data_IF_684320118487
#
_entry.id   IF_684320118487
#
_cell.length_a   1.000
_cell.length_b   1.000
_cell.length_c   1.000
_cell.angle_alpha   90.00
_cell.angle_beta   90.00
_cell.angle_gamma   90.00
#
_symmetry.space_group_name_H-M   'P 1'
#
loop_
_entity.id
_entity.type
_entity.pdbx_description
1 polymer ?
#
# COMPACT_ATOMS: atom_id res chain seq x y z
N UNK A 1 -38.90 -11.82 -1.87
CA UNK A 1 -39.02 -12.08 -0.61
C UNK A 1 -39.70 -13.67 -1.39
N UNK A 2 -38.15 -14.78 -1.20
CA UNK A 2 -38.54 -15.73 -1.36
C UNK A 2 -37.11 -16.70 -0.86
N UNK A 3 -37.65 -17.26 0.34
CA UNK A 3 -36.59 -17.70 1.33
C UNK A 3 -36.89 -18.40 2.30
N UNK A 4 -38.23 -18.51 2.73
CA UNK A 4 -38.75 -19.06 4.25
C UNK A 4 -39.70 -20.34 3.29
N UNK A 5 -39.89 -20.05 2.50
CA UNK A 5 -41.53 -21.45 2.13
C UNK A 5 -40.82 -22.53 1.62
N UNK A 6 -39.27 -22.78 1.47
CA UNK A 6 -38.70 -23.93 1.35
C UNK A 6 -37.73 -24.89 2.34
N UNK A 7 -37.47 -24.06 3.88
CA UNK A 7 -37.04 -24.71 4.83
C UNK A 7 -37.48 -25.95 5.38
N UNK A 8 -38.70 -26.51 5.43
CA UNK A 8 -39.26 -27.75 5.78
C UNK A 8 -38.45 -28.65 4.48
N UNK A 9 -38.92 -28.57 2.95
CA UNK A 9 -38.45 -29.86 2.36
C UNK A 9 -37.06 -29.60 2.55
N UNK A 10 -36.26 -28.56 2.90
CA UNK A 10 -34.76 -28.20 2.72
C UNK A 10 -34.01 -29.03 3.69
N UNK A 11 -34.88 -29.37 5.09
CA UNK A 11 -34.41 -29.57 6.26
C UNK A 11 -35.06 -31.88 6.30
N UNK A 12 -36.10 -31.84 5.31
CA UNK A 12 -36.33 -33.21 5.20
C UNK A 12 -35.14 -33.66 4.35
N UNK A 13 -34.70 -33.01 3.17
CA UNK A 13 -33.52 -33.61 2.63
C UNK A 13 -32.95 -33.63 2.42
N UNK A 14 -32.21 -32.75 3.23
CA UNK A 14 -30.68 -32.91 4.15
C UNK A 14 -30.55 -33.86 5.38
N UNK A 15 -31.76 -33.91 5.90
CA UNK A 15 -31.92 -35.20 7.10
C UNK A 15 -31.77 -36.62 6.14
N UNK A 16 -32.68 -36.82 5.45
CA UNK A 16 -32.62 -38.34 4.62
C UNK A 16 -30.88 -38.19 3.81
N UNK A 17 -30.29 -37.31 3.36
CA UNK A 17 -28.87 -37.14 2.84
C UNK A 17 -28.34 -37.70 3.58
N UNK A 18 -28.13 -37.34 4.80
CA UNK A 18 -27.53 -37.47 6.08
C UNK A 18 -28.39 -38.90 6.88
N UNK A 19 -28.96 -39.60 6.11
CA UNK A 19 -29.56 -41.15 6.44
C UNK A 19 -30.10 -41.19 8.23
N UNK A 20 -30.71 -40.50 8.85
CA UNK A 20 -31.32 -39.94 9.65
C UNK A 20 -32.54 -39.78 9.85
N UNK A 21 -33.24 -40.77 10.53
CA UNK A 21 -34.38 -40.46 11.27
C UNK A 21 -34.75 -39.33 11.89
N UNK A 22 -36.37 -38.63 12.00
CA UNK A 22 -37.21 -37.86 12.09
C UNK A 22 -36.56 -37.63 13.94
N UNK A 23 -36.34 -38.89 14.71
CA UNK A 23 -36.45 -39.08 16.05
C UNK A 23 -34.59 -39.42 16.69
N UNK A 24 -34.13 -39.55 15.22
CA UNK A 24 -32.29 -39.41 16.08
C UNK A 24 -31.83 -37.69 15.35
N UNK A 25 -32.68 -36.95 14.62
CA UNK A 25 -32.46 -35.70 14.34
C UNK A 25 -32.82 -35.09 15.59
N UNK A 26 -33.54 -35.32 15.85
CA UNK A 26 -34.54 -34.26 17.21
C UNK A 26 -34.00 -34.66 18.27
N UNK A 27 -33.53 -35.93 18.66
CA UNK A 27 -32.25 -36.61 19.67
C UNK A 27 -31.36 -35.93 19.65
N UNK A 28 -30.43 -35.40 18.35
CA UNK A 28 -29.71 -34.51 18.69
C UNK A 28 -29.94 -33.30 18.65
N UNK A 29 -30.79 -32.31 18.45
CA UNK A 29 -31.27 -30.80 19.07
C UNK A 29 -31.59 -30.76 20.41
N UNK A 30 -32.11 -32.06 20.83
CA UNK A 30 -33.05 -31.63 22.39
C UNK A 30 -34.35 -31.23 22.24
N UNK A 31 -35.08 -31.87 21.56
CA UNK A 31 -36.35 -31.26 20.81
C UNK A 31 -37.27 -32.72 20.60
N UNK A 32 -38.45 -32.51 20.25
CA UNK A 32 -39.34 -33.81 20.59
C UNK A 32 -39.23 -34.17 18.83
N UNK A 33 -39.57 -35.12 17.88
CA UNK A 33 -39.77 -35.82 17.09
C UNK A 33 -41.11 -35.30 16.45
N UNK A 34 -42.12 -34.49 16.97
CA UNK A 34 -43.29 -33.82 16.63
C UNK A 34 -42.69 -32.29 16.21
N UNK A 35 -41.88 -32.01 16.77
CA UNK A 35 -41.60 -30.62 16.32
C UNK A 35 -40.40 -30.81 14.62
N UNK A 36 -39.55 -31.88 14.96
CA UNK A 36 -39.45 -31.83 13.01
C UNK A 36 -39.92 -32.23 12.27
N UNK A 37 -41.08 -33.09 12.43
CA UNK A 37 -41.89 -33.80 11.70
C UNK A 37 -43.09 -32.26 11.17
N UNK A 38 -43.34 -31.09 11.82
CA UNK A 38 -43.84 -29.89 11.90
C UNK A 38 -43.03 -28.80 10.90
N UNK A 39 -41.76 -29.11 11.28
CA UNK A 39 -40.93 -27.91 10.36
C UNK A 39 -40.43 -28.73 9.16
N UNK A 40 -40.63 -30.12 8.66
CA UNK A 40 -41.28 -30.79 7.46
C UNK A 40 -41.98 -30.81 6.47
N UNK A 41 -42.89 -30.89 7.59
CA UNK A 41 -44.27 -30.11 6.85
C UNK A 41 -44.85 -28.95 6.98
N UNK A 42 -43.98 -28.14 7.02
CA UNK A 42 -44.21 -26.78 6.99
C UNK A 42 -45.07 -25.96 7.94
N UNK A 43 -45.65 -27.05 8.97
CA UNK A 43 -46.38 -26.87 9.80
C UNK A 43 -46.12 -25.73 10.91
N UNK A 44 -44.54 -25.27 10.56
CA UNK A 44 -43.69 -24.60 11.67
C UNK A 44 -42.27 -24.24 11.58
N UNK A 45 -41.78 -23.72 12.45
CA UNK A 45 -40.67 -22.80 11.96
C UNK A 45 -39.64 -23.51 13.28
N UNK A 46 -38.12 -23.79 13.52
CA UNK A 46 -37.27 -23.38 14.74
C UNK A 46 -37.26 -22.17 15.30
N UNK A 47 -36.85 -21.83 16.37
CA UNK A 47 -36.74 -20.74 17.10
C UNK A 47 -34.89 -20.52 16.12
N UNK A 48 -34.55 -19.12 16.19
CA UNK A 48 -33.71 -18.74 15.12
C UNK A 48 -32.19 -19.02 15.96
N UNK A 49 -32.45 -19.45 17.22
CA UNK A 49 -30.89 -20.02 18.20
C UNK A 49 -30.48 -20.89 17.29
N UNK A 50 -31.21 -22.36 16.97
CA UNK A 50 -31.50 -23.44 16.46
C UNK A 50 -30.70 -23.79 15.41
N UNK A 51 -31.07 -22.51 14.36
CA UNK A 51 -30.38 -22.70 12.71
C UNK A 51 -28.83 -23.17 12.93
N UNK A 52 -27.76 -22.71 13.58
CA UNK A 52 -26.89 -23.02 13.61
C UNK A 52 -26.49 -24.35 13.85
N UNK A 53 -27.11 -25.08 14.75
CA UNK A 53 -27.09 -26.22 15.41
C UNK A 53 -27.81 -27.41 14.06
N UNK A 54 -28.76 -26.81 13.74
CA UNK A 54 -29.55 -27.93 12.67
C UNK A 54 -28.52 -27.68 11.54
N UNK A 55 -27.83 -26.49 10.92
CA UNK A 55 -26.95 -26.77 9.89
C UNK A 55 -25.60 -27.61 10.27
N UNK A 56 -25.23 -27.38 11.72
CA UNK A 56 -23.71 -28.60 11.63
C UNK A 56 -24.23 -29.95 11.34
N UNK A 57 -25.63 -30.21 12.16
CA UNK A 57 -26.24 -31.60 12.64
C UNK A 57 -26.43 -32.30 11.14
N UNK A 58 -26.66 -31.46 10.25
CA UNK A 58 -26.93 -31.11 8.58
C UNK A 58 -25.80 -31.49 7.72
N UNK A 59 -25.04 -31.07 8.01
CA UNK A 59 -23.55 -30.76 7.86
C UNK A 59 -23.85 -29.96 5.97
N UNK A 60 -24.97 -28.88 6.28
CA UNK A 60 -24.97 -27.97 5.35
C UNK A 60 -24.89 -26.47 5.87
N UNK A 61 -24.13 -25.70 4.62
CA UNK A 61 -24.60 -24.52 5.18
C UNK A 61 -25.64 -23.83 5.39
N UNK A 62 -25.49 -22.35 6.83
CA UNK A 62 -26.75 -21.76 7.24
C UNK A 62 -27.96 -21.13 5.92
N UNK A 63 -26.91 -20.79 5.23
CA UNK A 63 -27.63 -19.84 4.20
C UNK A 63 -29.04 -21.05 3.35
N UNK A 64 -28.27 -22.26 3.08
CA UNK A 64 -29.14 -23.46 2.47
C UNK A 64 -30.31 -23.45 3.53
N UNK A 65 -30.63 -23.75 4.52
CA UNK A 65 -31.65 -23.29 5.36
C UNK A 65 -32.99 -22.35 4.98
N UNK A 66 -32.02 -21.58 4.07
CA UNK A 66 -33.18 -20.47 3.68
C UNK A 66 -33.75 -20.07 2.32
N UNK A 67 -33.14 -21.38 1.59
CA UNK A 67 -33.41 -21.66 0.05
C UNK A 67 -32.55 -20.95 -0.78
N UNK A 68 -31.60 -20.02 -0.23
CA UNK A 68 -30.66 -19.79 -0.82
C UNK A 68 -29.51 -21.06 -1.32
N UNK A 69 -29.73 -21.62 -2.25
CA UNK A 69 -28.55 -22.59 -2.82
C UNK A 69 -27.66 -21.51 -2.45
N UNK A 70 -26.95 -21.99 -1.45
CA UNK A 70 -24.93 -21.86 -1.77
C UNK A 70 -25.05 -22.42 -3.00
N UNK A 71 -24.44 -22.20 -3.87
CA UNK A 71 -24.01 -22.88 -5.47
C UNK A 71 -22.95 -22.88 -5.16
N UNK A 72 -22.90 -24.19 -5.17
CA UNK A 72 -21.60 -24.82 -4.76
C UNK A 72 -21.37 -25.31 -6.16
N UNK A 73 -22.08 -24.85 -7.54
CA UNK A 73 -21.56 -25.00 -8.04
C UNK A 73 -21.04 -23.24 -8.76
N UNK A 74 -21.05 -22.59 -8.00
CA UNK A 74 -20.07 -21.29 -7.93
C UNK A 74 -18.78 -21.95 -6.94
N UNK A 75 -18.72 -23.20 -6.94
CA UNK A 75 -17.29 -23.48 -7.15
C UNK A 75 -16.77 -22.12 -7.94
N UNK A 76 -16.11 -21.03 -7.30
CA UNK A 76 -15.93 -19.87 -8.00
C UNK A 76 -14.76 -20.73 -8.65
N UNK A 77 -15.19 -21.00 -10.30
CA UNK A 77 -14.08 -21.69 -11.61
C UNK A 77 -12.49 -21.56 -11.15
N UNK A 78 -12.17 -22.48 -10.69
CA UNK A 78 -10.39 -22.39 -10.10
C UNK A 78 -9.99 -21.61 -11.26
N UNK A 79 -9.18 -20.48 -11.16
CA UNK A 79 -9.18 -19.61 -12.07
C UNK A 79 -7.73 -21.19 -13.09
N UNK A 80 -8.44 -21.58 -14.40
CA UNK A 80 -8.07 -22.38 -15.08
C UNK A 80 -6.64 -21.83 -14.86
N UNK A 81 -5.75 -22.66 -14.53
CA UNK A 81 -3.92 -22.66 -14.99
C UNK A 81 -3.84 -21.25 -15.87
N UNK A 82 -3.70 -20.47 -15.33
CA UNK A 82 -3.39 -19.02 -15.69
C UNK A 82 -1.55 -19.06 -15.26
N UNK A 83 -1.06 -19.53 -16.52
CA UNK A 83 0.07 -19.64 -16.82
C UNK A 83 1.13 -18.96 -15.62
N UNK A 84 1.97 -19.71 -14.80
CA UNK A 84 2.61 -19.04 -13.60
C UNK A 84 2.01 -19.35 -12.01
N UNK A 85 0.65 -19.46 -12.10
CA UNK A 85 -0.14 -20.25 -10.53
C UNK A 85 -0.53 -20.92 -10.33
N UNK A 86 0.68 -21.75 -9.21
CA UNK A 86 0.94 -23.36 -9.08
C UNK A 86 -0.35 -23.95 -7.74
N UNK A 87 -0.76 -22.98 -6.99
CA UNK A 87 -1.33 -22.98 -6.23
C UNK A 87 -2.29 -22.11 -5.47
N UNK A 88 -3.30 -22.38 -5.02
CA UNK A 88 -3.87 -21.51 -3.99
C UNK A 88 -4.47 -21.92 -2.35
N UNK A 89 -4.09 -21.22 -1.62
CA UNK A 89 -4.08 -21.60 -0.37
C UNK A 89 -5.22 -20.82 -0.01
N UNK A 90 -6.41 -21.55 0.79
CA UNK A 90 -7.73 -20.67 1.47
C UNK A 90 -7.82 -21.14 3.03
N UNK A 91 -8.80 -20.01 3.05
CA UNK A 91 -9.05 -19.73 4.85
C UNK A 91 -10.86 -18.72 4.44
N UNK A 92 -12.03 -19.47 4.45
CA UNK A 92 -13.21 -19.37 4.34
C UNK A 92 -13.46 -18.55 2.98
N UNK A 93 -13.67 -17.12 3.26
CA UNK A 93 -13.42 -16.41 1.61
C UNK A 93 -12.10 -15.90 1.07
N UNK A 94 -11.16 -16.41 1.75
CA UNK A 94 -9.96 -15.74 1.63
C UNK A 94 -9.02 -17.13 0.64
N UNK A 95 -8.45 -16.40 -0.46
CA UNK A 95 -7.39 -17.17 -0.82
C UNK A 95 -5.83 -16.41 -1.19
N UNK A 96 -5.11 -17.24 -1.06
CA UNK A 96 -3.49 -16.60 -1.25
C UNK A 96 -3.18 -17.26 -2.70
N UNK A 97 -2.33 -16.51 -3.17
CA UNK A 97 -1.72 -17.64 -5.01
C UNK A 97 -0.54 -17.17 -4.34
N UNK A 98 0.11 -18.40 -4.92
CA UNK A 98 1.28 -18.45 -5.07
C UNK A 98 2.48 -18.21 -6.63
N UNK A 99 2.75 -18.20 -7.23
CA UNK A 99 3.91 -18.48 -8.55
C UNK A 99 4.58 -19.47 -7.71
N UNK A 100 5.06 -20.19 -6.73
CA UNK A 100 6.60 -20.59 -6.64
C UNK A 100 5.31 -22.21 -6.69
N UNK A 101 6.16 -23.07 -7.28
CA UNK A 101 6.12 -24.34 -7.35
C UNK A 101 6.40 -25.13 -5.37
N UNK A 102 5.25 -25.80 -5.59
CA UNK A 102 5.05 -26.57 -4.27
C UNK A 102 5.92 -28.26 -3.85
N UNK A 103 6.46 -28.05 -3.55
CA UNK A 103 7.62 -29.22 -3.74
C UNK A 103 6.48 -30.70 -3.04
N UNK A 104 6.19 -29.91 -1.82
CA UNK A 104 5.41 -31.16 -0.94
C UNK A 104 4.57 -30.37 0.27
N UNK A 105 3.53 -30.82 0.55
CA UNK A 105 2.47 -30.24 2.42
C UNK A 105 2.74 -30.95 3.42
N UNK A 106 3.61 -31.07 4.47
CA UNK A 106 3.53 -30.94 5.48
C UNK A 106 2.40 -30.98 6.12
N UNK A 107 1.20 -31.93 6.26
CA UNK A 107 -0.11 -31.00 6.55
C UNK A 107 -0.19 -31.12 8.10
N UNK A 108 0.58 -32.25 9.07
CA UNK A 108 0.89 -32.51 10.56
C UNK A 108 1.33 -31.28 10.86
N UNK A 109 1.85 -30.66 10.19
CA UNK A 109 2.99 -29.33 10.79
C UNK A 109 2.58 -28.04 10.50
N UNK A 110 1.38 -27.78 9.06
CA UNK A 110 0.76 -27.15 8.50
C UNK A 110 1.85 -26.41 7.79
N UNK A 111 3.24 -27.00 6.75
CA UNK A 111 3.94 -26.45 6.59
C UNK A 111 3.97 -26.71 4.76
N UNK A 112 3.90 -25.78 4.31
CA UNK A 112 4.38 -26.10 2.41
C UNK A 112 5.70 -25.87 2.36
N UNK A 113 6.46 -26.71 1.49
CA UNK A 113 7.47 -26.44 1.12
C UNK A 113 8.05 -26.43 -0.66
N UNK A 114 8.78 -25.04 -1.14
CA UNK A 114 8.81 -25.20 -2.17
C UNK A 114 10.33 -25.95 -2.89
N UNK A 115 10.18 -25.79 -4.59
CA UNK A 115 10.79 -26.33 -5.45
C UNK A 115 12.36 -25.16 -5.13
N UNK A 116 11.88 -24.34 -4.91
CA UNK A 116 13.63 -23.16 -4.55
C UNK A 116 13.80 -23.04 -3.04
N UNK A 117 13.42 -24.00 -2.77
CA UNK A 117 14.21 -24.53 -1.10
C UNK A 117 13.57 -23.56 0.07
N UNK A 118 12.45 -22.95 -0.49
CA UNK A 118 11.62 -21.95 1.00
C UNK A 118 10.21 -22.83 0.96
N UNK A 119 10.04 -22.17 2.44
CA UNK A 119 8.57 -22.59 3.24
C UNK A 119 7.88 -21.79 3.96
N UNK A 120 6.51 -22.08 3.79
CA UNK A 120 5.12 -21.27 4.58
C UNK A 120 4.59 -22.19 5.40
N UNK A 121 4.37 -21.55 6.37
CA UNK A 121 3.60 -22.04 7.87
C UNK A 121 2.08 -21.76 6.78
N UNK A 122 1.19 -22.68 7.18
CA UNK A 122 -0.23 -22.68 6.40
C UNK A 122 -1.29 -22.69 7.96
N UNK A 123 -0.61 -22.61 9.07
CA UNK A 123 -1.84 -22.31 9.75
C UNK A 123 -2.74 -21.60 9.93
N UNK A 124 -2.43 -20.59 9.06
CA UNK A 124 -4.05 -19.68 8.61
C UNK A 124 -4.90 -20.20 7.98
N UNK A 125 -4.77 -21.09 7.00
CA UNK A 125 -5.43 -21.61 5.87
C UNK A 125 -6.16 -23.38 6.31
N UNK A 126 -6.98 -23.35 5.93
CA UNK A 126 -7.77 -24.57 6.48
C UNK A 126 -7.95 -26.09 5.06
N UNK A 127 -7.22 -25.06 3.97
CA UNK A 127 -7.47 -25.79 2.64
C UNK A 127 -6.76 -25.42 1.56
N UNK A 128 -5.45 -26.18 1.18
CA UNK A 128 -4.63 -25.73 -0.04
C UNK A 128 -4.67 -26.72 -1.56
N UNK A 129 -5.27 -25.93 -2.80
CA UNK A 129 -5.59 -27.24 -3.65
C UNK A 129 -4.51 -27.22 -4.59
N UNK A 130 -4.36 -28.42 -5.01
CA UNK A 130 -2.89 -28.34 -5.92
C UNK A 130 -2.99 -29.64 -6.89
N UNK A 131 -3.23 -28.65 -8.35
CA UNK A 131 -3.32 -29.18 -9.76
C UNK A 131 -4.31 -29.88 -9.82
N UNK A 132 -5.46 -29.17 -8.95
CA UNK A 132 -6.81 -30.12 -9.16
C UNK A 132 -7.71 -31.06 -7.98
N UNK A 133 -6.63 -31.17 -7.05
CA UNK A 133 -6.55 -31.92 -5.89
C UNK A 133 -7.18 -31.04 -4.51
N UNK A 134 -7.56 -30.64 -3.87
CA UNK A 134 -7.54 -29.88 -2.60
C UNK A 134 -7.33 -30.94 -1.47
N UNK A 135 -6.13 -30.37 -0.47
CA UNK A 135 -5.93 -30.70 0.94
C UNK A 135 -6.60 -30.04 1.76
N UNK A 136 -7.54 -30.47 2.87
CA UNK A 136 -7.80 -30.11 3.63
C UNK A 136 -6.97 -30.47 4.74
N UNK A 137 -6.97 -28.93 5.75
CA UNK A 137 -6.42 -29.49 7.12
C UNK A 137 -7.53 -29.23 8.05
N UNK A 138 -7.67 -30.65 8.75
CA UNK A 138 -8.90 -31.25 9.53
C UNK A 138 -8.11 -30.87 11.04
N UNK A 139 -8.78 -29.80 11.56
CA UNK A 139 -8.49 -29.07 12.83
C UNK A 139 -7.70 -28.25 13.16
N UNK A 140 -8.00 -26.72 12.71
CA UNK A 140 -7.85 -25.48 13.26
C UNK A 140 -8.89 -25.59 14.44
N UNK A 141 -8.56 -26.06 15.85
CA UNK A 141 -9.34 -25.90 17.42
C UNK A 141 -9.03 -24.50 17.47
N UNK A 142 -10.16 -23.87 17.69
CA UNK A 142 -10.60 -22.13 17.98
C UNK A 142 -9.32 -21.66 18.40
N UNK A 143 -8.64 -20.99 17.76
CA UNK A 143 -7.17 -20.19 18.09
C UNK A 143 -8.28 -19.03 17.72
N UNK A 144 -8.79 -18.26 19.00
CA UNK A 144 -8.50 -16.66 18.47
C UNK A 144 -7.89 -15.77 17.93
N UNK A 145 -7.69 -15.16 16.83
CA UNK A 145 -6.84 -13.78 16.15
C UNK A 145 -5.65 -14.46 15.96
N UNK A 146 -5.59 -15.48 15.18
CA UNK A 146 -4.28 -16.20 14.41
C UNK A 146 -3.99 -15.13 13.05
N UNK A 147 -5.16 -14.34 12.98
CA UNK A 147 -5.03 -13.02 11.75
C UNK A 147 -3.38 -12.30 11.87
N UNK A 148 -3.00 -11.80 13.05
CA UNK A 148 -1.71 -11.05 12.92
C UNK A 148 -0.36 -11.79 13.08
N UNK A 149 -0.46 -12.82 12.99
CA UNK A 149 0.50 -13.92 13.19
C UNK A 149 1.10 -14.60 11.81
N UNK A 150 0.73 -14.88 10.71
CA UNK A 150 0.91 -15.08 9.67
C UNK A 150 1.57 -14.33 8.49
N UNK A 151 3.02 -14.65 8.03
CA UNK A 151 3.33 -14.25 6.85
C UNK A 151 3.39 -14.93 5.81
N UNK A 152 2.75 -14.41 5.04
CA UNK A 152 2.58 -14.78 3.39
C UNK A 152 3.56 -14.23 2.54
N UNK A 153 3.59 -14.85 1.25
CA UNK A 153 3.98 -13.82 0.54
C UNK A 153 3.18 -13.98 -0.96
N UNK A 154 3.65 -13.05 -1.61
CA UNK A 154 2.65 -12.97 -3.06
C UNK A 154 3.32 -12.53 -4.18
N UNK A 155 3.91 -13.19 -5.33
CA UNK A 155 4.67 -12.39 -6.47
C UNK A 155 3.98 -12.98 -7.90
N UNK A 156 3.45 -11.49 -8.48
CA UNK A 156 2.71 -11.52 -9.66
C UNK A 156 3.91 -10.92 -10.88
N UNK A 157 4.03 -11.50 -12.20
CA UNK A 157 4.66 -11.44 -13.00
C UNK A 157 3.89 -10.17 -13.96
N UNK A 158 4.27 -9.50 -15.08
CA UNK A 158 3.79 -8.77 -15.28
C UNK A 158 4.71 -8.24 -16.97
N UNK A 159 4.03 -8.56 -17.57
CA UNK A 159 4.63 -7.97 -18.86
C UNK A 159 5.30 -6.88 -18.79
N UNK A 160 5.90 -6.40 -20.26
CA UNK A 160 6.73 -4.97 -19.81
C UNK A 160 5.91 -3.59 -19.10
N UNK A 161 6.40 -2.59 -18.38
CA UNK A 161 6.06 -1.88 -17.75
C UNK A 161 6.96 -0.69 -17.48
N UNK A 162 7.61 0.53 -17.77
CA UNK A 162 8.42 1.93 -17.32
C UNK A 162 7.72 2.44 -15.88
N UNK A 163 6.42 2.52 -15.78
CA UNK A 163 6.27 3.69 -14.48
C UNK A 163 4.86 3.12 -13.92
N UNK A 164 5.14 3.23 -12.70
CA UNK A 164 4.40 3.04 -11.70
C UNK A 164 3.44 3.81 -11.04
N UNK A 165 2.41 3.67 -10.65
CA UNK A 165 1.13 4.43 -9.74
C UNK A 165 1.37 3.70 -8.43
N UNK A 166 1.86 3.77 -7.58
CA UNK A 166 1.19 3.28 -5.88
C UNK A 166 0.82 4.52 -5.00
N UNK A 167 -0.40 3.72 -4.73
CA UNK A 167 -0.92 4.16 -3.57
C UNK A 167 -1.09 3.47 -1.85
N UNK A 168 -0.28 3.84 -1.21
CA UNK A 168 0.46 3.53 -0.26
C UNK A 168 -0.40 3.67 0.97
N UNK A 169 -1.96 3.09 1.41
CA UNK A 169 -2.76 3.04 2.29
C UNK A 169 -2.82 2.69 3.50
N UNK A 170 -2.03 1.47 3.60
CA UNK A 170 -1.20 0.48 4.12
C UNK A 170 -0.06 1.12 4.69
N UNK A 171 0.21 0.29 6.16
CA UNK A 171 1.75 0.47 6.35
C UNK A 171 2.57 -0.94 5.44
N UNK A 172 3.36 -0.13 4.92
CA UNK A 172 4.70 -1.32 4.14
C UNK A 172 5.94 -0.75 3.93
N UNK A 173 7.01 -1.01 3.95
CA UNK A 173 8.11 -0.66 3.62
C UNK A 173 7.82 -1.28 1.58
N UNK A 174 7.90 -0.32 1.48
CA UNK A 174 8.02 -0.11 -0.70
C UNK A 174 9.27 -0.04 -1.10
N UNK A 175 9.29 -1.05 -2.21
CA UNK A 175 10.53 -0.66 -3.19
C UNK A 175 10.17 -0.85 -4.55
N UNK A 176 11.05 -0.11 -4.76
CA UNK A 176 10.76 -0.08 -6.86
C UNK A 176 12.56 -0.12 -6.92
N UNK A 177 12.84 -1.67 -7.57
CA UNK A 177 14.11 -2.15 -8.18
C UNK A 177 14.17 -2.37 -9.47
N UNK A 178 15.40 -2.51 -10.18
CA UNK A 178 15.57 -2.47 -11.41
C UNK A 178 15.70 -4.01 -11.28
N UNK A 179 15.44 -4.98 -12.82
CA UNK A 179 15.95 -6.11 -12.80
C UNK A 179 16.15 -6.41 -14.03
N UNK A 180 17.02 -7.81 -14.29
CA UNK A 180 18.04 -7.88 -15.52
C UNK A 180 16.98 -8.93 -16.36
N UNK A 181 15.71 -9.44 -15.65
CA UNK A 181 14.21 -10.28 -16.33
C UNK A 181 13.42 -10.04 -17.17
N UNK A 182 14.31 -9.04 -18.02
CA UNK A 182 12.87 -8.67 -18.91
C UNK A 182 11.81 -8.95 -18.94
N UNK A 183 10.77 -9.24 -17.74
CA UNK A 183 9.65 -8.94 -17.53
C UNK A 183 9.66 -8.53 -15.85
N UNK A 184 8.25 -7.63 -15.79
CA UNK A 184 8.08 -6.75 -14.73
C UNK A 184 7.46 -8.24 -13.81
N UNK A 185 8.03 -7.53 -12.00
CA UNK A 185 7.60 -8.34 -11.03
C UNK A 185 6.99 -7.72 -9.84
N UNK A 186 5.75 -8.05 -9.63
CA UNK A 186 5.89 -7.26 -8.00
C UNK A 186 5.51 -8.64 -7.25
N UNK A 187 6.21 -8.57 -5.64
CA UNK A 187 6.11 -9.14 -4.81
C UNK A 187 6.39 -8.42 -3.84
N UNK A 188 5.20 -9.48 -2.81
CA UNK A 188 4.97 -8.66 -1.46
C UNK A 188 5.20 -9.58 -0.50
N UNK A 189 5.27 -9.15 0.82
CA UNK A 189 4.91 -10.21 2.01
C UNK A 189 4.85 -9.43 3.30
N UNK A 190 3.96 -9.96 3.88
CA UNK A 190 3.17 -9.58 5.10
C UNK A 190 2.32 -10.33 5.76
N UNK A 191 1.63 -9.87 6.69
CA UNK A 191 0.07 -10.28 7.03
C UNK A 191 -0.97 -10.59 5.97
N UNK A 192 -2.00 -11.77 6.11
CA UNK A 192 -2.63 -12.08 4.95
C UNK A 192 -3.98 -10.85 4.76
N UNK A 193 -4.14 -10.08 5.53
CA UNK A 193 -4.95 -8.77 5.28
C UNK A 193 -4.13 -7.59 4.42
N UNK A 194 -3.18 -7.73 5.11
CA UNK A 194 -2.26 -6.67 3.50
C UNK A 194 -2.27 -7.59 2.39
N UNK A 195 -2.08 -8.34 1.93
CA UNK A 195 -1.66 -9.45 0.92
C UNK A 195 -3.25 -9.62 0.51
N UNK A 196 -4.57 -9.67 0.78
CA UNK A 196 -6.34 -9.87 0.55
C UNK A 196 -6.25 -8.16 -0.10
N UNK A 197 -5.78 -7.60 0.58
CA UNK A 197 -6.69 -5.83 0.36
C UNK A 197 -5.60 -5.49 -0.82
N UNK A 198 -4.35 -5.78 -0.96
CA UNK A 198 -2.99 -5.77 -2.16
C UNK A 198 -4.28 -6.00 -3.37
N UNK A 199 -3.89 -4.71 -4.28
CA UNK A 199 -4.69 -4.55 -5.60
C UNK A 199 -3.42 -4.06 -6.36
N UNK A 200 -3.09 -5.21 -7.58
CA UNK A 200 -2.27 -4.58 -8.75
C UNK A 200 -2.19 -4.85 -10.24
N UNK A 201 -2.68 -3.76 -11.03
CA UNK A 201 -3.03 -3.88 -12.43
C UNK A 201 -2.19 -3.05 -13.53
N UNK A 202 -1.84 -4.01 -14.40
CA UNK A 202 -0.75 -3.04 -15.17
C UNK A 202 -2.12 -2.64 -16.29
N UNK A 203 -1.91 -1.20 -17.06
CA UNK A 203 -2.46 -0.62 -17.47
C UNK A 203 -1.76 0.45 -18.45
N UNK A 204 -1.81 -0.50 -19.65
CA UNK A 204 -0.24 -0.01 -20.74
C UNK A 204 0.75 -0.10 -20.58
N UNK A 205 1.95 1.04 -20.37
CA UNK A 205 3.06 0.84 -20.13
C UNK A 205 2.97 1.26 -18.36
N UNK A 206 1.72 1.04 -17.64
CA UNK A 206 1.97 1.87 -15.96
C UNK A 206 1.37 0.49 -15.50
N UNK A 207 2.24 0.59 -13.74
CA UNK A 207 1.81 -0.43 -13.57
C UNK A 207 0.88 0.49 -12.04
N UNK A 208 -0.63 -0.12 -12.46
CA UNK A 208 -0.72 0.70 -11.13
C UNK A 208 -1.00 -0.37 -9.13
N UNK A 209 -0.76 -0.07 -8.43
CA UNK A 209 -1.14 -0.78 -7.23
C UNK A 209 -1.58 0.34 -5.97
N UNK A 210 -2.68 -0.60 -5.40
CA UNK A 210 -3.52 0.10 -4.77
C UNK A 210 -3.64 -0.72 -3.66
N UNK A 211 -4.81 -0.75 -2.66
CA UNK A 211 -5.34 -1.19 -1.77
C UNK A 211 -6.97 -1.02 -1.43
N UNK A 212 -7.46 -1.99 -1.65
CA UNK A 212 -8.98 -2.04 -1.52
C UNK A 212 -9.32 -1.66 0.02
N UNK A 213 -10.55 -0.69 0.09
CA UNK A 213 -10.52 0.37 1.23
C UNK A 213 -10.60 -0.36 2.59
N UNK A 214 -9.71 0.31 3.48
CA UNK A 214 -9.10 -0.31 4.59
C UNK A 214 -10.65 0.01 5.63
N UNK A 215 -10.64 -1.13 6.58
CA UNK A 215 -10.96 -1.36 7.73
C UNK A 215 -9.74 -0.79 8.52
N UNK A 216 -10.37 0.65 9.63
CA UNK A 216 -9.26 1.19 10.44
C UNK A 216 -8.46 0.25 11.24
N UNK A 217 -8.50 -1.08 11.40
CA UNK A 217 -7.62 -1.55 12.66
C UNK A 217 -6.40 -2.61 11.93
N UNK A 218 -5.65 -1.95 11.73
CA UNK A 218 -4.26 -2.68 11.43
C UNK A 218 -3.20 -2.73 12.81
N UNK A 219 -2.97 -4.13 13.12
CA UNK A 219 -2.08 -4.24 14.64
C UNK A 219 -0.46 -4.03 14.20
N UNK A 220 0.05 -3.16 14.43
CA UNK A 220 0.95 -2.38 14.29
C UNK A 220 2.72 -2.85 14.54
N UNK A 221 1.92 -4.43 14.64
CA UNK A 221 3.41 -5.49 14.90
C UNK A 221 4.53 -5.70 13.73
N UNK A 222 3.62 -5.78 13.02
CA UNK A 222 4.02 -6.49 11.68
C UNK A 222 4.79 -5.49 10.73
N UNK A 223 5.99 -5.84 10.16
CA UNK A 223 6.54 -5.13 8.89
C UNK A 223 6.22 -5.93 7.61
N UNK A 224 5.10 -5.45 7.21
CA UNK A 224 4.74 -5.50 5.18
C UNK A 224 5.96 -5.04 4.48
N UNK A 225 5.94 -5.71 3.10
CA UNK A 225 6.96 -5.49 2.89
C UNK A 225 6.33 -5.51 0.96
N UNK A 226 6.66 -4.57 -0.29
CA UNK A 226 6.22 -5.09 -1.32
C UNK A 226 7.08 -4.44 -2.02
N UNK A 227 7.53 -4.95 -3.01
CA UNK A 227 8.55 -4.64 -4.31
C UNK A 227 8.33 -4.69 -5.19
N UNK A 228 8.70 -3.87 -5.92
CA UNK A 228 8.12 -4.11 -7.94
C UNK A 228 9.36 -4.05 -8.26
N UNK A 229 9.83 -5.09 -9.29
CA UNK A 229 10.78 -4.73 -10.10
C UNK A 229 11.05 -4.53 -11.39
N UNK A 230 10.92 -3.62 -12.26
CA UNK A 230 10.89 -3.17 -13.51
C UNK A 230 11.92 -3.91 -14.40
N UNK A 231 11.44 -4.32 -15.41
CA UNK A 231 12.25 -5.10 -16.24
C UNK A 231 13.30 -4.15 -17.41
N UNK A 232 13.05 -2.75 -16.81
CA UNK A 232 14.11 -2.00 -17.61
C UNK A 232 14.51 -0.69 -16.82
N UNK A 233 15.26 -0.08 -17.03
CA UNK A 233 15.74 1.43 -16.32
C UNK A 233 15.34 2.94 -17.31
N UNK A 234 14.50 3.00 -17.86
CA UNK A 234 14.09 3.53 -18.76
C UNK A 234 13.15 5.39 -18.38
N UNK A 235 13.44 5.92 -18.10
CA UNK A 235 12.56 7.11 -17.81
C UNK A 235 10.82 7.45 -17.66
N UNK A 236 10.74 5.91 -16.60
CA UNK A 236 9.42 5.90 -16.61
C UNK A 236 8.69 6.97 -15.60
N UNK A 237 7.55 6.71 -15.73
CA UNK A 237 6.83 8.05 -14.58
C UNK A 237 6.38 6.98 -12.84
N UNK A 238 6.84 7.66 -12.06
CA UNK A 238 6.69 7.38 -10.27
C UNK A 238 5.84 8.41 -10.16
N UNK A 239 4.53 7.51 -10.07
CA UNK A 239 3.84 8.30 -8.97
C UNK A 239 3.53 7.67 -7.64
N UNK A 240 4.32 7.89 -6.71
CA UNK A 240 3.90 7.44 -5.26
C UNK A 240 3.26 8.15 -4.28
N UNK A 241 2.11 7.83 -3.70
CA UNK A 241 1.19 8.29 -2.42
C UNK A 241 1.64 7.71 -1.51
N UNK A 242 1.71 8.19 -0.46
CA UNK A 242 2.13 7.48 0.60
C UNK A 242 1.05 8.01 2.03
N UNK A 243 0.40 7.00 2.43
CA UNK A 243 -1.33 7.58 3.27
C UNK A 243 -0.55 6.88 4.61
N UNK A 244 -0.01 7.55 5.73
CA UNK A 244 0.09 6.85 7.12
C UNK A 244 2.14 6.82 7.37
N UNK A 245 2.46 5.83 7.46
CA UNK A 245 3.97 5.49 7.85
C UNK A 245 4.65 4.57 6.98
N UNK A 246 4.18 4.44 5.71
CA UNK A 246 5.13 3.50 4.95
C UNK A 246 6.40 4.34 3.97
N UNK A 247 7.49 3.76 4.67
CA UNK A 247 8.69 4.11 4.09
C UNK A 247 9.14 3.01 2.09
N UNK A 248 9.54 4.23 1.32
CA UNK A 248 9.48 3.87 0.23
C UNK A 248 11.04 4.19 -0.26
N UNK A 249 11.61 3.32 -1.09
CA UNK A 249 12.99 3.28 -1.46
C UNK A 249 12.77 3.15 -3.02
N UNK A 250 13.36 3.85 -3.95
CA UNK A 250 13.05 3.82 -4.95
C UNK A 250 14.46 3.75 -5.54
N UNK A 251 14.88 2.89 -6.35
CA UNK A 251 16.48 2.45 -6.84
C UNK A 251 16.69 2.97 -7.99
N UNK A 252 15.97 2.98 -9.30
CA UNK A 252 15.98 3.45 -10.36
C UNK A 252 15.96 4.85 -10.42
N UNK A 253 16.35 5.09 -11.59
CA UNK A 253 16.04 6.07 -12.11
C UNK A 253 15.16 6.18 -12.74
N UNK A 254 14.40 8.16 -13.07
CA UNK A 254 13.13 7.80 -13.54
C UNK A 254 13.16 9.39 -14.49
N UNK A 255 12.05 9.45 -15.45
CA UNK A 255 11.58 10.78 -16.10
C UNK A 255 11.00 11.48 -15.18
N UNK A 256 9.91 11.33 -14.45
CA UNK A 256 9.39 12.05 -13.89
C UNK A 256 8.96 11.09 -12.60
N UNK A 257 9.17 12.45 -11.19
CA UNK A 257 8.59 11.88 -10.11
C UNK A 257 8.09 12.62 -9.28
N UNK A 258 6.95 12.08 -9.16
CA UNK A 258 5.94 12.89 -8.50
C UNK A 258 5.43 12.10 -7.45
N UNK A 259 5.59 13.06 -5.96
CA UNK A 259 5.63 11.75 -4.54
C UNK A 259 5.09 12.78 -4.14
N UNK A 260 3.44 12.17 -2.88
CA UNK A 260 2.97 12.77 -2.14
C UNK A 260 2.77 12.07 -0.90
N UNK A 261 3.38 12.58 0.68
CA UNK A 261 3.54 12.29 1.59
C UNK A 261 2.37 12.72 2.58
N UNK A 262 1.57 12.37 3.04
CA UNK A 262 0.46 12.59 3.93
C UNK A 262 0.54 11.69 5.33
N UNK A 263 1.38 12.10 5.91
CA UNK A 263 1.78 11.18 7.25
C UNK A 263 2.79 11.62 7.23
N UNK A 264 3.55 10.11 8.30
CA UNK A 264 4.79 10.36 8.62
C UNK A 264 6.10 9.33 7.99
N UNK A 265 5.70 8.65 6.94
CA UNK A 265 6.43 7.13 5.74
C UNK A 265 7.80 8.26 5.43
N UNK A 266 8.81 8.01 4.88
CA UNK A 266 9.81 8.45 4.59
C UNK A 266 10.05 7.85 2.94
N UNK A 267 10.39 8.79 1.76
CA UNK A 267 10.45 8.40 0.53
C UNK A 267 12.53 8.46 -0.08
N UNK A 268 12.91 8.05 -0.60
CA UNK A 268 14.17 7.83 -0.69
C UNK A 268 13.98 7.67 -2.35
N UNK A 269 14.78 8.51 -3.43
CA UNK A 269 14.65 8.07 -4.53
C UNK A 269 16.09 8.58 -5.41
N UNK A 270 16.44 7.82 -6.37
CA UNK A 270 17.60 8.23 -6.74
C UNK A 270 17.39 9.44 -8.30
N UNK A 271 18.10 9.54 -8.81
CA UNK A 271 17.70 10.38 -10.19
C UNK A 271 16.86 10.71 -10.87
N UNK A 272 15.90 11.80 -11.24
CA UNK A 272 15.19 12.02 -11.91
C UNK A 272 15.16 13.35 -12.84
N UNK A 273 14.15 13.33 -13.80
CA UNK A 273 14.44 14.33 -15.03
C UNK A 273 13.60 15.60 -14.61
N UNK A 274 12.38 15.58 -13.94
CA UNK A 274 11.99 16.55 -12.92
C UNK A 274 11.03 15.41 -11.80
N UNK A 275 10.82 16.97 -10.75
CA UNK A 275 10.25 16.32 -9.35
C UNK A 275 8.98 17.02 -9.20
N UNK A 276 8.24 16.50 -8.74
CA UNK A 276 6.86 17.27 -7.99
C UNK A 276 6.72 16.44 -6.83
N UNK A 277 7.07 17.17 -5.41
CA UNK A 277 6.92 16.74 -4.42
C UNK A 277 6.39 17.41 -3.34
N UNK A 278 5.11 17.08 -2.73
CA UNK A 278 4.35 17.75 -1.49
C UNK A 278 3.79 16.77 -0.34
N UNK A 279 4.69 17.46 0.36
CA UNK A 279 4.85 16.52 2.11
C UNK A 279 3.62 17.29 3.22
N UNK A 280 2.47 16.39 3.21
CA UNK A 280 1.37 17.31 4.33
C UNK A 280 1.79 16.14 6.03
N UNK A 281 2.49 16.68 6.63
CA UNK A 281 2.86 15.46 7.36
C UNK A 281 4.25 15.98 8.19
N UNK A 282 5.10 15.03 8.67
CA UNK A 282 6.38 14.94 8.93
C UNK A 282 6.76 13.77 8.83
N UNK A 283 6.69 13.21 7.37
CA UNK A 283 7.38 12.90 6.95
C UNK A 283 8.71 13.07 5.56
N UNK A 284 10.04 12.28 5.46
CA UNK A 284 11.25 12.92 4.33
C UNK A 284 11.26 12.72 3.24
N UNK A 285 11.45 13.68 2.75
CA UNK A 285 11.88 12.98 1.43
C UNK A 285 13.27 13.14 1.05
N UNK A 286 14.14 11.74 0.56
CA UNK A 286 15.16 12.51 -0.06
C UNK A 286 15.19 11.68 -1.37
N UNK A 287 16.38 12.63 -2.24
CA UNK A 287 15.86 12.19 -3.90
C UNK A 287 17.89 12.61 -3.99
N UNK A 288 17.99 12.07 -5.15
CA UNK A 288 19.55 12.38 -5.91
C UNK A 288 19.08 14.10 -6.59
N UNK A 289 19.71 13.60 -7.86
CA UNK A 289 19.77 15.06 -8.85
C UNK A 289 18.82 15.27 -9.15
N UNK A 290 17.88 16.24 -9.98
CA UNK A 290 16.67 16.78 -10.44
C UNK A 290 17.21 17.73 -11.72
N UNK A 291 17.04 17.04 -12.67
CA UNK A 291 17.58 17.55 -13.90
C UNK A 291 17.23 18.84 -14.44
N UNK A 292 15.89 18.92 -14.88
CA UNK A 292 14.95 19.74 -15.74
C UNK A 292 14.15 20.44 -15.09
N UNK A 293 13.84 20.12 -13.82
CA UNK A 293 12.66 20.97 -12.82
C UNK A 293 12.14 20.33 -11.62
N UNK A 294 11.89 21.43 -10.50
CA UNK A 294 11.63 20.86 -9.30
C UNK A 294 10.43 21.96 -8.55
N UNK A 295 9.16 20.96 -8.25
CA UNK A 295 8.53 21.49 -7.41
C UNK A 295 8.28 21.34 -6.03
N UNK A 296 8.36 21.36 -4.95
CA UNK A 296 8.35 21.45 -3.53
C UNK A 296 7.45 22.22 -2.91
N UNK A 297 6.42 21.32 -1.89
CA UNK A 297 5.51 21.94 -1.17
C UNK A 297 5.86 21.01 -0.22
N UNK A 298 5.84 21.88 0.81
CA UNK A 298 5.92 21.05 2.40
C UNK A 298 4.83 21.94 3.13
N UNK A 299 3.84 21.11 3.84
CA UNK A 299 2.92 21.58 4.78
C UNK A 299 2.80 21.02 6.12
N UNK A 300 3.81 21.43 6.70
CA UNK A 300 4.24 20.88 8.06
C UNK A 300 5.25 20.46 8.55
N UNK A 301 6.01 19.58 9.23
CA UNK A 301 7.22 19.71 9.77
C UNK A 301 8.20 18.43 8.91
N UNK A 302 8.14 17.90 7.68
CA UNK A 302 9.13 17.02 6.73
C UNK A 302 9.87 17.77 5.97
N UNK A 303 11.17 16.89 6.05
CA UNK A 303 12.17 17.73 5.07
C UNK A 303 12.56 17.08 3.89
N UNK A 304 12.77 18.20 2.93
CA UNK A 304 13.62 17.47 1.60
C UNK A 304 14.85 17.58 1.62
N UNK A 305 15.66 16.59 1.47
CA UNK A 305 17.06 16.37 1.18
C UNK A 305 17.06 15.87 -0.67
N UNK A 306 18.14 16.74 -1.66
CA UNK A 306 18.81 16.42 -2.63
C UNK A 306 19.86 17.09 -2.46
N UNK A 307 20.62 15.95 -3.78
CA UNK A 307 22.05 16.48 -4.59
C UNK A 307 21.90 17.36 -5.15
N UNK A 308 21.24 18.17 -5.73
CA UNK A 308 21.03 19.35 -6.87
C UNK A 308 19.41 19.20 -7.43
N UNK A 309 18.99 20.55 -7.64
CA UNK A 309 18.00 20.72 -8.00
C UNK A 309 17.76 21.78 -8.78
N UNK A 310 17.47 21.67 -9.92
CA UNK A 310 16.80 22.44 -11.17
C UNK A 310 15.77 23.27 -11.44
N UNK A 311 15.99 24.38 -11.67
CA UNK A 311 15.08 25.58 -11.41
C UNK A 311 13.95 25.44 -10.43
N UNK A 312 14.19 25.31 -8.89
CA UNK A 312 13.49 25.10 -8.01
C UNK A 312 12.22 26.12 -7.60
N UNK A 313 10.65 25.58 -7.52
CA UNK A 313 9.70 26.19 -6.84
C UNK A 313 9.49 25.39 -5.41
N UNK A 314 10.03 26.02 -4.59
CA UNK A 314 9.85 25.69 -3.31
C UNK A 314 8.81 26.57 -2.56
N UNK A 315 8.03 25.69 -1.86
CA UNK A 315 6.78 26.76 -1.02
C UNK A 315 6.70 25.21 0.72
N UNK A 316 7.16 26.23 1.63
CA UNK A 316 6.96 25.80 2.75
C UNK A 316 6.16 26.49 3.98
N UNK A 317 5.31 25.63 4.43
CA UNK A 317 3.89 26.40 5.39
C UNK A 317 3.89 25.59 6.44
N UNK A 318 4.92 25.70 7.72
CA UNK A 318 5.27 25.05 8.42
C UNK A 318 6.89 25.28 9.01
N UNK A 319 7.17 24.42 9.42
CA UNK A 319 8.60 24.53 10.24
C UNK A 319 9.21 23.14 9.14
N UNK A 320 9.10 22.64 8.49
CA UNK A 320 9.75 21.94 7.67
C UNK A 320 10.83 22.69 6.87
N UNK A 321 11.95 21.54 6.45
CA UNK A 321 13.35 22.24 5.73
C UNK A 321 13.16 22.02 4.46
N UNK A 322 14.20 22.74 3.41
CA UNK A 322 14.37 22.42 2.11
C UNK A 322 15.84 22.36 2.34
N UNK A 323 16.74 21.35 1.90
CA UNK A 323 18.33 21.10 1.56
C UNK A 323 18.83 20.73 0.18
N UNK A 324 19.62 21.26 -0.15
CA UNK A 324 20.42 20.60 -1.36
C UNK A 324 21.86 21.39 -1.67
N UNK A 325 22.61 20.43 -2.14
CA UNK A 325 24.12 21.13 -2.20
C UNK A 325 24.38 22.17 -2.93
N UNK A 326 23.16 22.00 -3.91
CA UNK A 326 23.49 22.56 -5.59
C UNK A 326 22.14 22.87 -6.06
N UNK A 327 21.73 24.12 -6.68
CA UNK A 327 20.68 24.58 -7.57
C UNK A 327 21.64 25.58 -8.64
N UNK A 328 20.57 25.05 -9.41
CA UNK A 328 21.29 24.98 -10.92
C UNK A 328 19.92 25.58 -11.75
N UNK A 329 20.15 26.43 -12.73
CA UNK A 329 18.85 27.09 -13.39
C UNK A 329 18.58 28.96 -13.60
N UNK A 330 17.84 29.01 -14.81
CA UNK A 330 17.70 30.15 -14.93
C UNK A 330 16.67 31.38 -13.70
N UNK A 331 16.06 30.46 -12.84
CA UNK A 331 14.76 30.86 -12.05
C UNK A 331 14.76 29.79 -10.72
N UNK A 332 15.08 30.95 -9.63
CA UNK A 332 14.81 30.01 -8.30
C UNK A 332 13.93 31.20 -7.47
N UNK A 333 12.59 29.90 -7.02
CA UNK A 333 11.74 30.64 -6.57
C UNK A 333 11.53 30.08 -5.14
N UNK A 334 11.31 30.73 -4.01
CA UNK A 334 11.14 30.62 -2.41
C UNK A 334 10.12 31.30 -1.66
N UNK A 335 9.32 30.39 -1.47
CA UNK A 335 8.28 30.75 -0.66
C UNK A 335 7.79 30.32 0.86
N UNK A 336 8.62 30.95 1.88
CA UNK A 336 8.14 30.40 3.35
C UNK A 336 7.32 31.00 4.01
N UNK A 337 6.02 30.09 4.24
CA UNK A 337 5.38 30.78 5.34
C UNK A 337 5.33 30.05 6.67
N UNK A 338 6.09 30.87 7.94
CA UNK A 338 6.37 29.36 9.15
C UNK A 338 7.55 30.10 9.72
N UNK A 339 8.04 29.08 10.34
CA UNK A 339 9.40 28.62 10.72
C UNK A 339 10.23 27.70 9.91
N UNK A 340 10.12 27.39 8.67
CA UNK A 340 10.53 26.35 8.01
C UNK A 340 11.85 27.05 7.59
N UNK A 341 12.82 26.29 6.39
CA UNK A 341 14.12 27.23 6.71
C UNK A 341 14.41 26.41 5.04
N UNK A 342 15.50 27.19 4.47
CA UNK A 342 15.41 26.74 2.77
C UNK A 342 17.44 26.68 2.79
N UNK A 343 18.50 25.93 2.81
CA UNK A 343 19.60 25.29 2.62
C UNK A 343 20.23 25.47 1.51
N UNK A 344 20.83 26.12 0.47
CA UNK A 344 21.45 25.55 -0.88
C UNK A 344 22.71 26.56 -0.70
N UNK A 345 23.51 25.83 -1.82
CA UNK A 345 24.36 26.36 -3.05
C UNK A 345 23.70 26.68 -4.15
N UNK A 346 25.23 26.59 -5.39
CA UNK A 346 25.39 26.86 -6.60
C UNK A 346 24.63 27.95 -6.95
N UNK A 347 24.27 28.41 -8.68
CA UNK A 347 24.01 29.45 -9.29
C UNK A 347 22.74 29.07 -9.82
N UNK A 348 22.21 30.81 -9.74
CA UNK A 348 21.19 31.02 -10.53
C UNK A 348 21.13 32.11 -11.21
N UNK A 349 20.56 32.14 -12.29
CA UNK A 349 20.14 33.39 -13.09
C UNK A 349 19.23 34.76 -12.33
N UNK A 350 17.91 34.14 -11.75
CA UNK A 350 17.11 35.44 -11.15
C UNK A 350 16.73 34.53 -9.85
N UNK A 351 16.72 35.25 -8.31
CA UNK A 351 16.15 34.43 -7.27
C UNK A 351 15.51 35.38 -6.76
N UNK A 352 14.07 34.52 -6.69
CA UNK A 352 12.77 35.33 -5.65
C UNK A 352 12.87 34.87 -4.39
N UNK A 353 12.67 34.97 -3.60
CA UNK A 353 12.74 34.99 -1.67
C UNK A 353 11.22 35.85 -1.14
N UNK A 354 10.62 34.92 -1.36
CA UNK A 354 9.30 35.59 -0.15
C UNK A 354 9.63 34.76 1.49
N UNK A 355 9.84 35.53 2.68
CA UNK A 355 9.67 35.00 3.53
C UNK A 355 8.66 35.83 4.57
N UNK A 356 7.40 34.96 5.07
CA UNK A 356 6.32 35.45 6.06
C UNK A 356 6.54 34.79 7.59
N UNK A 357 7.34 34.83 8.34
CA UNK A 357 7.42 34.55 9.43
C UNK A 357 8.74 34.34 9.99
N UNK A 358 9.21 33.54 10.60
CA UNK A 358 10.60 33.73 11.12
C UNK A 358 11.22 32.21 10.46
N UNK A 359 11.06 31.87 9.39
CA UNK A 359 12.17 30.78 8.66
C UNK A 359 13.42 31.55 7.94
N UNK A 360 14.13 30.86 7.65
CA UNK A 360 15.58 31.17 7.72
C UNK A 360 16.12 30.94 6.00
N UNK A 361 16.59 31.40 5.46
CA UNK A 361 17.37 30.79 3.88
C UNK A 361 18.71 31.22 4.14
N UNK A 362 19.35 30.00 4.32
CA UNK A 362 20.99 30.18 4.29
C UNK A 362 21.52 29.29 3.03
N UNK A 363 22.34 30.38 2.48
CA UNK A 363 22.51 30.26 1.04
C UNK A 363 23.74 30.88 0.29
N UNK A 364 25.06 30.35 1.84
CA UNK A 364 26.35 30.82 1.58
C UNK A 364 27.18 30.87 0.29
N UNK A 365 27.19 29.48 0.00
CA UNK A 365 27.77 29.51 -1.68
C UNK A 365 26.81 29.78 -2.67
N UNK A 366 25.33 30.31 -2.77
CA UNK A 366 24.50 30.79 -3.54
C UNK A 366 25.41 32.08 -4.44
N UNK A 367 25.48 32.33 -5.72
CA UNK A 367 25.44 32.99 -6.47
C UNK A 367 24.04 33.36 -7.60
N UNK A 368 24.05 34.41 -6.99
CA UNK A 368 22.67 34.79 -7.97
C UNK A 368 22.98 36.08 -9.05
N UNK A 369 22.38 36.26 -9.74
CA UNK A 369 22.83 37.07 -11.20
C UNK A 369 21.39 38.49 -10.64
N UNK A 370 20.15 38.42 -9.97
CA UNK A 370 19.15 39.33 -9.75
C UNK A 370 18.65 38.78 -8.89
N UNK A 371 18.23 39.35 -7.40
CA UNK A 371 17.97 39.17 -6.46
C UNK A 371 16.22 39.76 -6.03
N UNK A 372 15.42 39.14 -6.10
CA UNK A 372 14.13 39.82 -5.57
C UNK A 372 13.50 39.19 -3.86
N UNK A 373 13.95 40.16 -2.90
CA UNK A 373 14.15 39.95 -1.62
C UNK A 373 12.05 40.44 -0.97
N UNK A 374 11.50 39.67 -0.17
CA UNK A 374 10.40 40.35 0.33
C UNK A 374 10.18 39.34 1.91
N UNK A 375 10.28 40.33 2.75
CA UNK A 375 10.65 39.43 4.04
C UNK A 375 9.81 40.35 5.17
N UNK A 376 8.40 39.17 5.71
CA UNK A 376 7.60 39.65 6.42
C UNK A 376 7.77 39.22 7.85
N UNK A 377 8.34 39.81 8.79
CA UNK A 377 8.53 39.22 10.00
C UNK A 377 10.08 38.78 10.39
N UNK A 378 10.79 38.01 11.50
CA UNK A 378 11.69 38.28 11.95
C UNK A 378 13.19 36.83 10.75
N UNK A 379 12.81 36.66 10.10
CA UNK A 379 13.49 35.63 9.38
C UNK A 379 14.95 36.23 8.76
N UNK A 380 15.71 34.94 9.29
CA UNK A 380 17.54 35.59 8.90
C UNK A 380 17.62 34.95 7.26
N UNK A 381 18.26 35.87 6.86
CA UNK A 381 18.62 35.83 4.92
C UNK A 381 19.97 35.42 5.03
N UNK A 382 20.95 35.05 4.25
CA UNK A 382 22.25 34.67 3.92
C UNK A 382 22.44 34.30 2.86
N UNK A 383 23.24 35.83 1.77
CA UNK A 383 23.04 34.86 0.36
C UNK A 383 24.68 35.02 0.30
N UNK A 384 25.49 33.87 -0.78
CA UNK A 384 26.44 34.42 -0.85
C UNK A 384 26.76 35.51 -2.03
N UNK A 385 26.63 35.62 -3.27
CA UNK A 385 27.21 36.38 -4.09
C UNK A 385 25.74 36.59 -4.67
N UNK A 386 25.20 38.03 -5.10
CA UNK A 386 24.79 38.98 -6.26
C UNK A 386 25.28 39.89 -6.84
N UNK A 387 25.27 39.06 -8.25
CA UNK A 387 26.35 40.02 -9.47
C UNK A 387 25.49 41.25 -10.06
N UNK A 388 24.34 41.58 -9.81
CA UNK A 388 23.86 42.11 -10.75
C UNK A 388 22.73 43.60 -9.98
N UNK A 389 21.83 43.14 -9.92
CA UNK A 389 20.45 43.76 -8.76
C UNK A 389 19.84 43.28 -7.98
N UNK A 390 19.87 43.77 -6.19
CA UNK A 390 18.53 43.45 -6.25
C UNK A 390 17.57 44.24 -5.61
N UNK A 391 16.69 43.63 -5.61
CA UNK A 391 15.44 44.46 -5.02
C UNK A 391 14.81 43.95 -3.32
N UNK A 392 14.93 44.67 -2.46
CA UNK A 392 14.67 44.24 -1.04
C UNK A 392 13.56 44.94 -0.46
N UNK A 393 12.94 44.52 0.09
CA UNK A 393 11.64 44.88 0.88
C UNK A 393 11.62 43.86 2.44
N UNK A 394 12.07 44.50 3.15
CA UNK A 394 12.56 44.10 4.29
C UNK A 394 11.69 44.63 5.66
N UNK A 395 10.77 43.64 6.96
CA UNK A 395 10.48 43.97 7.45
C UNK A 395 11.48 44.13 8.84
N UNK A 396 10.90 44.67 9.89
CA UNK A 396 11.72 45.51 10.92
C UNK A 396 12.94 44.80 11.53
N UNK A 397 12.98 43.39 11.84
CA UNK A 397 13.49 42.78 12.44
C UNK A 397 13.89 41.47 11.70
N UNK A 398 14.19 41.99 10.49
CA UNK A 398 14.37 41.06 9.33
C UNK A 398 16.11 41.36 8.97
N UNK A 399 17.35 40.03 9.25
CA UNK A 399 18.55 40.32 8.97
C UNK A 399 18.91 39.47 7.80
N UNK A 400 19.61 40.66 6.86
CA UNK A 400 19.81 40.54 5.19
C UNK A 400 21.46 40.49 5.52
N UNK A 401 22.04 39.29 4.81
CA UNK A 401 23.55 39.07 5.07
C UNK A 401 23.50 38.74 3.30
N UNK A 402 24.49 39.85 2.55
CA UNK A 402 25.44 39.42 1.40
C UNK A 402 26.74 39.26 1.48
N UNK A 403 27.07 38.41 0.74
CA UNK A 403 28.76 38.15 1.52
C UNK A 403 29.37 38.64 0.39
N UNK A 404 28.95 38.65 -0.95
CA UNK A 404 29.45 39.61 -1.73
C UNK A 404 28.74 40.43 -2.94
N UNK A 405 28.84 41.64 -3.30
CA UNK A 405 28.43 41.91 -4.75
C UNK A 405 28.83 42.64 -5.68
N UNK A 406 28.39 42.25 -6.47
CA UNK A 406 29.20 42.49 -7.93
C UNK A 406 29.78 41.61 -8.85
N UNK A 407 30.39 41.93 -10.17
CA UNK A 407 31.07 40.75 -10.94
C UNK A 407 32.23 40.45 -10.28
#
# INVERSE_FOLDING_TARGET
MAGIENFGSIVLEARRRAGMTQEAFANKLGITPQAISKWENGLGYPDVTLFPEIAEILNIPIESLFGVESDQSKTVPFPQKRDGLNYVFSHENRACYSSKTVERIDAENHIAYFTDGSRADLKWCNAVNVGGGEIRFIEAEDHEDISDGIKGDLCRDFSEFSSVTAKLTMPCDFYIKSTAEGKGRVVASGNSKFLSHLITEANGDTLEISFKKSIMDFPSRMRNTLTVYLPCDHGGVFKISVCGSSDCNIEPDCGILEISVAGSGDVTAADCNRMHCSIAGSGDVKVGRVAFGTNISVSGSGDVEAESLCAPLITIAGSGSVKTMEVVGDEMNVSIAGSGDVECGGEVDTLKLKVNGSGEFDAPELTVGEAHISVSGNGDIVIGRIKRASYESLGKNTSLKVLSRGE
#
